data_IF_231105632595
#
_entry.id   IF_231105632595
#
_cell.length_a   1.000
_cell.length_b   1.000
_cell.length_c   1.000
_cell.angle_alpha   90.00
_cell.angle_beta   90.00
_cell.angle_gamma   90.00
#
_symmetry.space_group_name_H-M   'P 1'
#
loop_
_entity.id
_entity.type
_entity.pdbx_description
1 polymer ?
#
# COMPACT_ATOMS: atom_id res chain seq x y z
N UNK A 1 50.36 20.91 -49.58
CA UNK A 1 49.26 20.05 -49.61
C UNK A 1 48.94 19.32 -48.73
N UNK A 2 48.68 19.48 -47.50
CA UNK A 2 47.84 19.01 -46.09
C UNK A 2 46.43 18.37 -46.47
N UNK A 3 46.31 17.25 -46.02
CA UNK A 3 45.07 16.63 -46.27
C UNK A 3 45.04 16.08 -44.64
N UNK A 4 43.60 17.55 -44.65
CA UNK A 4 43.35 17.13 -43.32
C UNK A 4 42.03 16.12 -43.03
N UNK A 5 42.15 15.23 -42.16
CA UNK A 5 41.28 14.01 -41.96
C UNK A 5 40.14 13.72 -40.60
N UNK A 6 38.69 14.68 -41.29
CA UNK A 6 38.11 15.03 -40.22
C UNK A 6 37.14 13.95 -39.82
N UNK A 7 37.36 13.06 -38.46
CA UNK A 7 36.65 11.96 -38.22
C UNK A 7 35.30 12.51 -37.56
N UNK A 8 34.54 12.76 -38.36
CA UNK A 8 33.50 13.03 -37.81
C UNK A 8 32.38 11.71 -36.53
N UNK A 9 32.76 12.76 -35.22
CA UNK A 9 31.62 11.69 -34.92
C UNK A 9 30.91 12.25 -34.36
N UNK A 10 30.22 11.01 -34.94
CA UNK A 10 28.64 10.30 -34.76
C UNK A 10 28.09 10.40 -33.60
N UNK A 11 27.50 11.25 -33.28
CA UNK A 11 27.02 11.54 -31.47
C UNK A 11 25.81 10.77 -32.25
N UNK A 12 25.59 9.23 -32.23
CA UNK A 12 24.57 8.63 -31.78
C UNK A 12 23.40 9.57 -30.53
N UNK A 13 22.40 10.35 -30.80
CA UNK A 13 21.50 10.47 -29.50
C UNK A 13 20.61 9.11 -29.78
N UNK A 14 20.69 8.54 -28.86
CA UNK A 14 20.03 7.15 -28.28
C UNK A 14 18.56 8.05 -27.74
N UNK A 15 17.68 7.99 -28.06
CA UNK A 15 16.18 8.75 -27.59
C UNK A 15 16.38 8.18 -26.50
N UNK A 16 16.28 8.79 -25.04
CA UNK A 16 16.03 8.48 -24.11
C UNK A 16 14.59 7.92 -23.79
N UNK A 17 14.29 6.65 -23.51
CA UNK A 17 13.40 6.23 -23.06
C UNK A 17 12.38 6.54 -21.60
N UNK A 18 10.83 6.77 -22.25
CA UNK A 18 10.25 7.44 -21.60
C UNK A 18 10.27 6.51 -20.24
N UNK A 19 9.37 7.21 -19.07
CA UNK A 19 9.47 7.07 -17.95
C UNK A 19 8.40 5.59 -17.92
N UNK A 20 7.69 5.24 -19.02
CA UNK A 20 6.88 4.75 -19.08
C UNK A 20 7.35 3.36 -19.40
N UNK A 21 7.91 3.67 -20.38
CA UNK A 21 8.53 2.75 -21.52
C UNK A 21 9.46 1.53 -20.41
N UNK A 22 10.23 2.11 -19.35
CA UNK A 22 11.49 1.70 -18.75
C UNK A 22 10.43 0.84 -17.70
N UNK A 23 9.65 1.14 -17.28
CA UNK A 23 8.62 0.56 -15.96
C UNK A 23 7.74 -0.77 -16.87
N UNK A 24 7.47 -0.72 -18.23
CA UNK A 24 7.10 -1.45 -18.95
C UNK A 24 7.69 -3.03 -19.36
N UNK A 25 9.48 -2.67 -19.38
CA UNK A 25 10.71 -2.87 -19.75
C UNK A 25 10.90 -3.53 -18.41
N UNK A 26 11.25 -3.23 -17.26
CA UNK A 26 11.15 -3.68 -15.57
C UNK A 26 11.03 -5.33 -15.55
N UNK A 27 12.23 -5.74 -15.00
CA UNK A 27 12.73 -7.38 -14.52
C UNK A 27 11.23 -7.68 -13.82
N UNK A 28 11.06 -6.66 -13.09
CA UNK A 28 9.61 -7.27 -11.90
C UNK A 28 8.57 -7.65 -12.80
N UNK A 29 7.98 -8.28 -12.60
CA UNK A 29 6.46 -8.41 -13.29
C UNK A 29 5.32 -8.05 -12.86
N UNK A 30 5.66 -7.21 -11.39
CA UNK A 30 4.78 -6.78 -11.06
C UNK A 30 4.70 -5.40 -10.79
N UNK A 31 6.01 -4.39 -11.48
CA UNK A 31 5.93 -3.49 -11.93
C UNK A 31 5.54 -2.99 -13.21
N UNK A 32 5.87 -4.10 -14.31
CA UNK A 32 4.63 -4.35 -15.59
C UNK A 32 3.50 -4.33 -15.17
N UNK A 33 2.96 -5.48 -14.56
CA UNK A 33 1.75 -5.58 -14.27
C UNK A 33 0.74 -4.09 -13.38
N UNK A 34 1.56 -3.17 -12.85
CA UNK A 34 1.43 -2.14 -12.31
C UNK A 34 1.30 -1.09 -13.46
N UNK A 35 2.05 -0.92 -14.23
CA UNK A 35 2.05 -0.37 -15.29
C UNK A 35 1.17 0.07 -16.37
N UNK A 36 0.68 -1.19 -16.68
CA UNK A 36 -0.47 -2.15 -17.79
C UNK A 36 -2.14 -1.43 -16.83
N UNK A 37 -2.18 -2.10 -15.68
CA UNK A 37 -3.29 -1.97 -14.91
C UNK A 37 -3.54 -0.63 -14.72
N UNK A 38 -2.60 0.06 -14.10
CA UNK A 38 -3.12 1.63 -12.98
C UNK A 38 -2.74 2.56 -13.92
N UNK A 39 -1.27 2.19 -14.99
CA UNK A 39 -1.70 3.61 -15.51
C UNK A 39 -1.99 3.72 -16.97
N UNK A 40 -1.41 2.60 -17.83
CA UNK A 40 -2.01 2.83 -18.75
C UNK A 40 -3.68 2.36 -19.14
N UNK A 41 -4.58 1.42 -17.78
CA UNK A 41 -5.95 1.21 -18.02
C UNK A 41 -5.63 0.08 -18.64
N UNK A 42 -4.96 -1.13 -19.04
CA UNK A 42 -6.03 -1.99 -19.37
C UNK A 42 -6.18 -3.07 -18.45
N UNK A 43 -7.29 -3.25 -19.31
CA UNK A 43 -8.36 -4.52 -18.55
C UNK A 43 -7.66 -5.83 -18.10
N UNK A 44 -8.18 -5.25 -16.40
CA UNK A 44 -7.16 -6.69 -15.62
C UNK A 44 -7.37 -8.00 -15.91
N UNK A 45 -8.81 -8.40 -17.15
CA UNK A 45 -9.16 -9.53 -16.99
C UNK A 45 -9.32 -10.25 -18.25
N UNK A 46 -7.84 -9.40 -19.01
CA UNK A 46 -7.69 -9.41 -20.18
C UNK A 46 -6.12 -10.85 -20.26
N UNK A 47 -6.11 -11.70 -21.26
CA UNK A 47 -5.71 -12.71 -21.47
C UNK A 47 -3.88 -12.23 -21.78
N UNK A 48 -3.56 -11.65 -22.06
CA UNK A 48 -2.09 -10.84 -21.34
C UNK A 48 -1.64 -10.26 -19.83
N UNK A 49 -2.92 -10.07 -19.26
CA UNK A 49 -2.76 -9.25 -17.98
C UNK A 49 -2.71 -10.71 -16.93
N UNK A 50 -3.39 -11.79 -16.92
CA UNK A 50 -3.43 -12.63 -16.47
C UNK A 50 -2.07 -13.46 -16.82
N UNK A 51 -2.02 -13.47 -17.55
CA UNK A 51 -0.44 -14.05 -18.04
C UNK A 51 0.53 -13.59 -17.27
N UNK A 52 0.49 -12.18 -17.13
CA UNK A 52 1.58 -11.72 -16.42
C UNK A 52 1.79 -11.96 -15.05
N UNK A 53 0.29 -11.82 -14.15
CA UNK A 53 -0.13 -12.31 -12.86
C UNK A 53 0.57 -14.19 -13.24
N UNK A 54 0.40 -14.49 -13.96
CA UNK A 54 0.81 -15.87 -13.44
C UNK A 54 2.81 -15.75 -13.49
N UNK A 55 3.28 -15.08 -14.34
CA UNK A 55 4.69 -14.28 -14.30
C UNK A 55 4.90 -13.49 -12.95
N UNK A 56 4.16 -13.07 -12.25
CA UNK A 56 3.99 -12.82 -10.54
C UNK A 56 4.29 -13.72 -9.92
N UNK A 57 3.29 -14.75 -10.15
CA UNK A 57 2.89 -16.16 -9.13
C UNK A 57 4.28 -16.78 -9.10
N UNK A 58 5.18 -17.18 -10.37
CA UNK A 58 6.26 -17.45 -9.52
C UNK A 58 7.82 -17.11 -9.99
N UNK A 59 7.48 -15.68 -9.85
CA UNK A 59 8.46 -14.26 -9.69
C UNK A 59 9.37 -14.89 -8.37
N UNK A 60 10.67 -14.40 -8.71
CA UNK A 60 11.70 -14.34 -7.32
C UNK A 60 11.43 -14.16 -6.09
N UNK A 61 10.74 -12.58 -6.41
CA UNK A 61 9.81 -12.28 -5.39
C UNK A 61 8.55 -12.54 -4.17
N UNK A 62 7.77 -13.69 -5.34
CA UNK A 62 6.89 -13.90 -4.74
C UNK A 62 7.45 -15.37 -4.11
N UNK A 63 8.48 -15.92 -4.66
CA UNK A 63 9.66 -17.34 -4.18
C UNK A 63 9.69 -16.75 -2.70
N UNK A 64 10.68 -15.38 -2.67
CA UNK A 64 11.19 -15.06 -1.22
C UNK A 64 9.96 -14.99 -0.31
N UNK A 65 8.94 -14.14 -0.37
CA UNK A 65 8.00 -13.81 0.27
C UNK A 65 7.31 -15.42 0.99
N UNK A 66 7.40 -16.44 0.23
CA UNK A 66 6.70 -17.67 0.53
C UNK A 66 7.57 -18.40 1.01
N UNK A 67 8.78 -18.55 0.99
CA UNK A 67 10.28 -19.48 1.18
C UNK A 67 10.24 -19.91 2.75
N UNK A 68 9.53 -18.95 3.52
CA UNK A 68 9.46 -19.78 5.26
C UNK A 68 8.03 -20.39 5.56
N UNK A 69 7.18 -21.03 4.46
CA UNK A 69 6.39 -21.98 4.83
C UNK A 69 6.91 -22.87 5.51
N UNK A 70 6.18 -23.34 6.31
CA UNK A 70 6.41 -24.91 6.77
C UNK A 70 5.62 -26.20 5.36
N UNK A 71 5.92 -27.39 6.09
CA UNK A 71 4.63 -28.15 5.37
C UNK A 71 3.02 -28.25 5.11
N UNK A 72 3.10 -27.34 6.49
CA UNK A 72 1.54 -27.26 6.44
C UNK A 72 0.62 -25.98 6.40
N UNK A 73 1.89 -25.21 4.99
CA UNK A 73 1.77 -23.93 4.32
C UNK A 73 1.87 -22.48 5.37
N UNK A 74 1.66 -22.76 6.41
CA UNK A 74 1.96 -21.85 7.47
C UNK A 74 3.50 -21.10 7.56
N UNK A 75 3.16 -20.09 8.18
CA UNK A 75 4.56 -19.13 8.44
C UNK A 75 5.19 -20.14 9.72
N UNK A 76 6.29 -20.12 10.23
CA UNK A 76 6.41 -20.31 11.43
C UNK A 76 6.72 -19.47 12.93
N UNK A 77 6.34 -17.83 12.36
CA UNK A 77 6.15 -16.76 13.36
C UNK A 77 4.68 -16.07 13.72
N UNK A 78 4.82 -15.33 14.63
CA UNK A 78 3.08 -14.72 14.81
C UNK A 78 3.06 -14.25 13.76
N UNK A 79 1.42 -14.25 13.37
CA UNK A 79 0.93 -13.71 12.23
C UNK A 79 1.25 -12.40 11.71
N UNK A 80 1.77 -11.50 12.78
CA UNK A 80 2.17 -10.03 13.32
C UNK A 80 3.28 -9.94 12.89
N UNK A 81 4.50 -10.68 12.94
CA UNK A 81 5.92 -10.41 12.90
C UNK A 81 6.36 -9.79 11.73
N UNK A 82 6.47 -8.76 12.24
CA UNK A 82 7.77 -7.22 10.83
C UNK A 82 8.33 -7.68 10.05
N UNK A 83 8.11 -7.62 8.82
CA UNK A 83 7.46 -8.04 7.54
C UNK A 83 7.55 -9.38 7.28
N UNK A 84 7.67 -10.38 7.76
CA UNK A 84 8.02 -11.78 7.31
C UNK A 84 6.65 -12.51 7.49
N UNK A 85 5.89 -12.13 8.51
CA UNK A 85 4.99 -13.37 9.00
C UNK A 85 3.60 -13.18 8.02
N UNK A 86 2.70 -13.91 8.22
CA UNK A 86 1.64 -14.24 7.23
C UNK A 86 1.10 -12.61 6.70
N UNK A 87 0.36 -12.36 7.83
CA UNK A 87 0.07 -10.87 7.78
C UNK A 87 0.44 -9.72 6.53
N UNK A 88 1.87 -9.76 6.74
CA UNK A 88 2.08 -8.69 6.04
C UNK A 88 2.80 -9.58 4.61
N UNK A 89 2.99 -11.06 4.61
CA UNK A 89 3.16 -11.48 3.43
C UNK A 89 1.63 -11.75 2.12
N UNK A 90 0.81 -11.66 2.78
CA UNK A 90 -0.58 -12.01 2.45
C UNK A 90 -1.14 -10.26 1.74
N UNK A 91 -1.01 -9.50 2.70
CA UNK A 91 -0.49 -7.78 2.14
C UNK A 91 0.35 -7.38 0.87
N UNK A 92 1.23 -7.90 0.90
CA UNK A 92 2.58 -8.20 0.11
C UNK A 92 2.06 -8.68 -1.02
N UNK A 93 1.50 -9.97 -1.47
CA UNK A 93 1.35 -10.07 -2.95
C UNK A 93 0.16 -9.76 -2.99
N UNK A 94 -1.03 -9.26 -2.40
CA UNK A 94 -2.26 -8.68 -2.91
C UNK A 94 -1.48 -7.25 -3.61
N UNK A 95 -0.62 -6.22 -3.09
CA UNK A 95 -0.02 -5.10 -3.39
C UNK A 95 0.89 -5.46 -4.54
N UNK A 96 1.54 -6.92 -4.86
CA UNK A 96 2.27 -7.18 -5.74
C UNK A 96 1.38 -7.59 -7.46
N UNK A 97 -0.52 -7.58 -6.97
CA UNK A 97 -0.93 -8.07 -8.50
C UNK A 97 -0.72 -9.35 -8.59
N UNK A 98 -1.05 -10.60 -7.20
CA UNK A 98 -0.75 -12.35 -7.40
C UNK A 98 -2.11 -12.54 -7.81
N UNK A 99 -2.09 -13.32 -8.54
CA UNK A 99 -3.65 -13.84 -9.12
C UNK A 99 -4.38 -14.41 -8.17
N UNK A 100 -5.69 -14.03 -8.33
CA UNK A 100 -6.53 -14.11 -6.89
C UNK A 100 -7.15 -15.65 -7.33
N UNK A 101 -7.59 -16.21 -6.19
CA UNK A 101 -8.07 -17.42 -6.01
C UNK A 101 -7.31 -18.56 -5.47
N UNK A 102 -6.02 -18.46 -5.15
CA UNK A 102 -5.24 -19.47 -5.07
C UNK A 102 -5.24 -20.11 -3.99
N UNK A 103 -5.97 -21.37 -3.95
CA UNK A 103 -6.14 -22.02 -2.43
C UNK A 103 -4.90 -22.46 -1.52
N UNK A 104 -3.73 -22.17 -2.25
CA UNK A 104 -2.39 -22.50 -1.35
C UNK A 104 -1.97 -21.64 -0.59
N UNK A 105 -2.84 -20.38 -0.40
CA UNK A 105 -2.55 -19.24 0.41
C UNK A 105 -3.97 -19.25 1.97
N UNK A 106 -4.39 -20.51 1.55
CA UNK A 106 -5.12 -20.60 2.34
C UNK A 106 -4.95 -20.93 3.58
N UNK A 107 -3.64 -21.91 4.09
CA UNK A 107 -3.29 -22.12 5.70
C UNK A 107 -2.72 -20.35 6.06
N UNK A 108 -1.96 -19.49 4.86
CA UNK A 108 -1.29 -18.34 5.95
C UNK A 108 -2.79 -17.51 5.68
N UNK A 109 -4.00 -17.15 5.13
CA UNK A 109 -4.89 -16.72 5.70
C UNK A 109 -5.47 -16.99 6.90
N UNK A 110 -5.67 -18.53 7.03
CA UNK A 110 -6.39 -19.18 8.66
C UNK A 110 -5.48 -18.78 9.38
N UNK A 111 -4.26 -18.52 9.20
CA UNK A 111 -3.37 -18.30 10.32
C UNK A 111 -3.65 -16.60 10.58
N UNK A 112 -4.04 -16.10 9.61
CA UNK A 112 -4.41 -14.60 10.38
C UNK A 112 -5.38 -14.56 11.10
N UNK A 113 -6.19 -15.22 10.27
CA UNK A 113 -7.93 -14.55 10.83
C UNK A 113 -8.24 -15.45 11.94
N UNK A 114 -7.30 -17.00 12.30
CA UNK A 114 -7.69 -17.65 13.89
C UNK A 114 -6.85 -16.41 14.83
N UNK A 115 -5.92 -16.04 14.57
CA UNK A 115 -5.12 -14.95 15.55
C UNK A 115 -6.17 -13.57 14.89
N UNK A 116 -6.61 -13.16 14.72
CA UNK A 116 -7.53 -11.97 14.57
C UNK A 116 -8.84 -12.03 14.75
N UNK A 117 -9.34 -13.24 15.32
CA UNK A 117 -10.35 -13.64 15.93
C UNK A 117 -10.49 -14.32 16.84
N UNK A 118 -9.32 -14.30 17.82
CA UNK A 118 -9.13 -14.66 19.01
C UNK A 118 -9.31 -14.19 20.13
N UNK A 119 -9.70 -14.62 21.65
CA UNK A 119 -9.76 -13.52 22.40
C UNK A 119 -8.56 -13.04 22.93
N UNK A 120 -7.66 -13.64 22.60
CA UNK A 120 -6.16 -12.58 23.04
C UNK A 120 -6.41 -11.78 22.35
N UNK A 121 -6.57 -11.15 20.74
CA UNK A 121 -6.65 -10.29 20.08
C UNK A 121 -7.55 -9.21 20.88
N UNK A 122 -8.88 -10.12 20.64
CA UNK A 122 -10.01 -8.64 21.65
C UNK A 122 -9.32 -8.11 22.65
N UNK A 123 -8.75 -9.28 23.44
CA UNK A 123 -8.08 -8.63 24.80
C UNK A 123 -7.31 -7.92 24.77
N UNK A 124 -6.41 -8.00 24.22
CA UNK A 124 -4.91 -6.67 23.87
C UNK A 124 -4.87 -6.19 23.20
N UNK A 125 -5.59 -6.22 22.25
CA UNK A 125 -5.87 -5.06 20.97
C UNK A 125 -6.97 -4.28 20.71
N UNK A 126 -8.08 -4.58 21.13
CA UNK A 126 -9.35 -3.69 21.56
C UNK A 126 -9.55 -3.30 23.04
N UNK A 127 -9.14 -1.81 23.61
CA UNK A 127 -9.25 -1.38 24.28
C UNK A 127 -10.39 -0.55 24.78
N UNK A 128 -10.95 -0.91 25.47
CA UNK A 128 -12.05 -0.21 26.07
C UNK A 128 -11.82 0.86 27.11
N UNK A 129 -12.14 1.73 27.22
CA UNK A 129 -11.90 2.91 28.21
C UNK A 129 -13.21 3.05 29.49
N UNK A 130 -13.23 3.72 29.95
CA UNK A 130 -14.40 3.91 30.91
C UNK A 130 -14.91 5.51 30.44
N UNK A 131 -14.33 6.42 29.57
CA UNK A 131 -14.72 7.45 28.95
C UNK A 131 -14.08 7.65 27.54
N UNK A 132 -14.47 7.45 26.64
CA UNK A 132 -14.27 7.72 25.70
C UNK A 132 -14.18 6.86 24.45
N UNK A 133 -14.25 6.92 23.01
CA UNK A 133 -13.83 5.55 22.18
C UNK A 133 -13.05 4.58 22.22
N UNK A 134 -13.45 3.89 22.31
CA UNK A 134 -12.89 2.25 22.15
C UNK A 134 -11.57 2.26 21.03
N UNK A 135 -10.50 2.06 21.49
CA UNK A 135 -9.20 2.07 21.24
C UNK A 135 -8.70 0.68 20.33
N UNK A 136 -8.45 0.47 18.96
CA UNK A 136 -8.05 -0.42 17.99
C UNK A 136 -7.01 0.12 16.97
N UNK A 137 -6.25 -1.01 16.45
CA UNK A 137 -5.05 -1.02 15.94
C UNK A 137 -6.30 -1.75 14.15
N UNK A 138 -6.61 -0.65 14.30
CA UNK A 138 -7.91 -0.53 12.33
C UNK A 138 -6.81 -0.52 11.46
N UNK A 139 -5.41 -0.40 11.45
CA UNK A 139 -4.45 -0.70 10.16
C UNK A 139 -4.18 -1.86 10.15
N UNK A 140 -4.94 -2.21 11.59
CA UNK A 140 -4.72 -4.17 10.91
C UNK A 140 -5.17 -4.78 10.38
N UNK A 141 -6.64 -4.47 11.49
CA UNK A 141 -8.18 -5.08 10.62
C UNK A 141 -8.29 -4.64 8.85
N UNK A 142 -8.13 -3.59 8.73
CA UNK A 142 -7.52 -2.90 7.40
C UNK A 142 -7.14 -3.67 6.13
N UNK A 143 -6.09 -3.95 6.74
CA UNK A 143 -4.82 -4.46 6.03
C UNK A 143 -5.34 -6.16 5.75
N UNK A 144 -5.62 -6.76 6.56
CA UNK A 144 -6.31 -8.30 6.96
C UNK A 144 -7.29 -8.08 5.74
N UNK A 145 -8.28 -7.45 5.59
CA UNK A 145 -9.47 -7.31 5.03
C UNK A 145 -9.23 -7.11 3.84
N UNK A 146 -8.09 -6.03 3.27
CA UNK A 146 -7.51 -5.60 2.24
C UNK A 146 -6.70 -6.95 1.60
N UNK A 147 -6.14 -7.74 2.20
CA UNK A 147 -5.31 -8.46 1.57
C UNK A 147 -6.38 -9.26 0.86
N UNK A 148 -7.11 -9.94 2.10
CA UNK A 148 -7.61 -11.65 1.53
C UNK A 148 -8.93 -10.93 0.60
N UNK A 149 -9.70 -10.03 0.39
CA UNK A 149 -10.19 -9.91 -0.18
C UNK A 149 -9.74 -8.97 -1.55
N UNK A 150 -8.70 -9.05 -1.71
CA UNK A 150 -7.94 -8.82 -3.08
C UNK A 150 -7.34 -9.83 -3.82
N UNK A 151 -6.88 -10.64 -3.10
CA UNK A 151 -6.23 -12.05 -3.43
C UNK A 151 -7.19 -13.03 -3.25
N UNK A 152 -8.94 -12.69 -3.21
CA UNK A 152 -9.96 -13.55 -3.69
C UNK A 152 -9.78 -14.64 -2.73
N UNK A 153 -9.17 -14.95 -1.56
CA UNK A 153 -9.91 -15.69 -0.63
C UNK A 153 -10.65 -16.12 0.81
N UNK A 154 -11.69 -15.61 0.19
CA UNK A 154 -12.89 -15.14 0.88
C UNK A 154 -13.20 -16.02 2.07
N UNK A 155 -13.75 -15.53 3.08
CA UNK A 155 -13.94 -16.31 4.23
C UNK A 155 -14.65 -15.68 5.21
N UNK A 156 -15.65 -16.20 6.19
CA UNK A 156 -16.80 -15.49 7.04
C UNK A 156 -16.23 -14.94 8.21
N UNK A 157 -15.34 -15.47 8.41
CA UNK A 157 -14.45 -14.61 9.29
C UNK A 157 -14.13 -13.03 9.35
N UNK A 158 -14.14 -12.90 8.02
CA UNK A 158 -13.43 -11.39 7.37
C UNK A 158 -14.78 -10.06 8.14
N UNK A 159 -15.97 -11.09 8.10
CA UNK A 159 -17.04 -10.07 8.69
C UNK A 159 -17.01 -9.80 10.11
N UNK A 160 -16.13 -10.42 10.88
CA UNK A 160 -16.00 -9.76 11.92
C UNK A 160 -15.26 -8.98 11.90
N UNK A 161 -13.78 -8.96 11.35
CA UNK A 161 -12.50 -8.10 10.99
C UNK A 161 -13.51 -6.63 10.69
N UNK A 162 -14.75 -6.75 9.49
CA UNK A 162 -15.66 -5.51 9.31
C UNK A 162 -16.28 -5.04 9.89
N UNK A 163 -16.56 -5.85 10.94
CA UNK A 163 -17.83 -5.69 12.14
C UNK A 163 -17.32 -4.30 13.42
N UNK A 164 -15.32 -4.81 13.41
CA UNK A 164 -14.57 -4.25 14.75
C UNK A 164 -14.45 -2.95 13.93
N UNK A 165 -14.13 -2.73 12.57
CA UNK A 165 -13.83 -1.15 11.89
C UNK A 165 -15.64 -0.71 11.78
N UNK A 166 -16.25 -0.89 11.97
CA UNK A 166 -18.00 -0.35 11.93
C UNK A 166 -17.82 0.37 13.37
N UNK A 167 -18.02 -0.92 14.76
CA UNK A 167 -18.23 -0.49 15.51
C UNK A 167 -17.42 0.11 16.45
N UNK A 168 -16.32 0.39 15.99
CA UNK A 168 -15.26 1.13 16.80
C UNK A 168 -14.80 2.51 16.25
N UNK A 169 -15.88 2.53 14.77
CA UNK A 169 -14.91 3.71 14.16
C UNK A 169 -15.22 5.21 15.02
N UNK A 170 -14.27 6.16 14.98
CA UNK A 170 -14.45 7.07 16.05
C UNK A 170 -15.67 8.20 15.59
N UNK A 171 -16.04 9.31 16.59
CA UNK A 171 -17.26 10.22 15.75
C UNK A 171 -16.36 11.50 14.83
N UNK A 172 -15.00 11.10 14.98
CA UNK A 172 -14.42 12.08 13.85
C UNK A 172 -13.93 11.54 12.22
N UNK A 173 -14.11 9.86 12.04
CA UNK A 173 -14.74 8.99 11.43
C UNK A 173 -13.33 8.00 10.90
N UNK A 174 -12.22 8.09 12.07
CA UNK A 174 -11.26 7.04 11.93
C UNK A 174 -11.13 6.60 13.18
N UNK A 175 -9.82 6.00 13.58
CA UNK A 175 -9.76 5.01 14.74
C UNK A 175 -8.07 5.45 15.07
N UNK A 176 -7.88 5.11 15.92
CA UNK A 176 -6.45 4.90 16.95
C UNK A 176 -6.18 4.63 18.19
N UNK A 177 -5.02 3.99 17.60
CA UNK A 177 -5.11 2.54 19.11
C UNK A 177 -3.73 3.52 20.31
N UNK A 178 -3.59 4.48 19.93
CA UNK A 178 -2.76 5.25 21.17
C UNK A 178 -3.59 5.30 22.17
N UNK A 179 -2.74 4.57 23.37
CA UNK A 179 -3.39 4.53 25.13
C UNK A 179 -3.27 6.06 25.25
N UNK A 180 -2.48 7.01 25.21
CA UNK A 180 -2.66 8.39 26.01
C UNK A 180 -3.43 8.63 26.03
N UNK A 181 -3.85 9.29 27.27
CA UNK A 181 -5.66 10.05 27.20
C UNK A 181 -5.19 11.14 26.19
N UNK A 182 -4.34 11.92 25.79
CA UNK A 182 -4.46 13.16 25.33
C UNK A 182 -4.50 12.98 23.66
N UNK A 183 -4.35 11.87 23.06
CA UNK A 183 -4.61 11.23 21.61
C UNK A 183 -6.65 11.37 21.77
N UNK A 184 -7.45 12.53 21.52
CA UNK A 184 -8.55 12.85 21.46
C UNK A 184 -8.78 13.13 19.69
N UNK A 185 -7.93 12.82 18.91
CA UNK A 185 -8.43 12.43 16.89
C UNK A 185 -7.87 11.38 17.09
N UNK A 186 -8.10 10.74 15.27
CA UNK A 186 -8.01 9.90 14.65
C UNK A 186 -6.46 10.24 14.43
N UNK A 187 -6.08 8.58 14.26
CA UNK A 187 -4.73 8.87 14.13
C UNK A 187 -4.41 8.23 12.13
N UNK A 188 -3.78 9.06 11.34
CA UNK A 188 -3.49 9.28 9.92
C UNK A 188 -3.23 6.91 9.62
N UNK A 189 -2.16 6.78 10.47
CA UNK A 189 -1.79 5.46 10.18
C UNK A 189 -2.45 4.32 11.05
N UNK A 190 -3.28 4.63 11.11
CA UNK A 190 -4.32 3.71 11.74
C UNK A 190 -5.82 3.50 11.38
N UNK A 191 -5.91 5.39 10.24
CA UNK A 191 -7.30 5.17 9.23
C UNK A 191 -7.00 4.79 8.38
N UNK A 192 -5.54 5.06 6.95
CA UNK A 192 -5.78 5.08 6.09
C UNK A 192 -5.97 3.29 5.77
N UNK A 193 -5.30 2.73 5.78
CA UNK A 193 -6.23 0.47 5.92
C UNK A 193 -6.93 0.68 6.21
N UNK A 194 -7.83 0.79 7.06
CA UNK A 194 -9.51 0.81 7.46
C UNK A 194 -10.33 1.13 6.38
N UNK A 195 -9.86 3.10 5.88
CA UNK A 195 -10.57 3.26 4.25
C UNK A 195 -10.04 2.52 3.16
N UNK A 196 -9.35 2.16 2.65
CA UNK A 196 -8.90 0.82 1.68
C UNK A 196 -9.98 0.04 1.77
N UNK A 197 -9.43 -0.64 3.23
CA UNK A 197 -10.28 -2.49 3.01
C UNK A 197 -11.83 -1.55 2.88
N UNK A 198 -12.51 -0.74 3.31
CA UNK A 198 -13.99 -0.57 3.84
C UNK A 198 -14.41 -0.24 2.30
N UNK A 199 -13.53 0.74 1.38
CA UNK A 199 -14.04 1.02 0.05
C UNK A 199 -14.01 0.17 -0.88
N UNK A 200 -13.02 -1.05 -0.74
CA UNK A 200 -13.18 -2.25 -1.29
C UNK A 200 -14.53 -3.33 -0.80
N UNK A 201 -14.13 -3.51 0.27
CA UNK A 201 -15.48 -4.23 0.51
C UNK A 201 -16.93 -3.88 0.05
N UNK A 202 -17.08 -2.50 0.37
CA UNK A 202 -18.25 -1.43 0.25
C UNK A 202 -18.57 -1.93 -1.86
N UNK A 203 -17.64 -2.00 -2.15
CA UNK A 203 -17.70 -2.38 -3.73
C UNK A 203 -17.96 -3.93 -4.06
N UNK A 204 -17.43 -4.71 -3.35
CA UNK A 204 -17.45 -6.40 -3.37
C UNK A 204 -18.98 -6.65 -3.11
N UNK A 205 -19.22 -6.07 -1.72
CA UNK A 205 -20.20 -6.51 -1.32
C UNK A 205 -21.47 -6.18 -1.11
N UNK A 206 -21.51 -5.03 -1.92
CA UNK A 206 -22.32 -3.73 -1.88
C UNK A 206 -22.81 -3.43 -0.49
N UNK A 207 -22.30 -3.42 0.37
CA UNK A 207 -22.43 -2.74 1.68
C UNK A 207 -22.19 -2.04 2.14
N UNK A 208 -23.50 -1.36 2.44
CA UNK A 208 -24.17 0.29 2.75
C UNK A 208 -23.17 1.00 4.04
N UNK A 209 -23.03 0.34 5.12
CA UNK A 209 -22.31 0.56 6.41
C UNK A 209 -20.97 0.75 6.12
N UNK A 210 -20.06 -0.31 5.40
CA UNK A 210 -18.65 0.14 4.80
C UNK A 210 -18.47 1.23 3.68
N UNK A 211 -19.34 1.33 3.06
CA UNK A 211 -19.63 3.05 1.87
C UNK A 211 -19.58 3.87 3.48
N UNK A 212 -20.85 4.07 4.00
CA UNK A 212 -20.94 5.24 4.81
C UNK A 212 -19.63 5.73 5.62
N UNK A 213 -18.72 3.92 6.43
CA UNK A 213 -17.87 4.18 7.19
C UNK A 213 -16.54 4.79 6.45
N UNK A 214 -16.02 4.45 5.12
CA UNK A 214 -15.37 4.87 4.03
C UNK A 214 -15.42 6.01 3.77
N UNK A 215 -16.72 6.85 3.55
CA UNK A 215 -16.84 7.92 3.52
C UNK A 215 -16.14 9.08 4.42
N UNK A 216 -16.77 8.47 5.77
CA UNK A 216 -16.47 9.35 6.87
C UNK A 216 -14.76 9.21 7.34
N UNK A 217 -13.91 8.36 6.92
CA UNK A 217 -12.88 7.93 6.93
C UNK A 217 -11.87 8.89 5.86
N UNK A 218 -12.55 8.78 4.79
CA UNK A 218 -11.61 9.57 3.71
C UNK A 218 -11.70 11.57 4.33
N UNK A 219 -13.30 11.86 5.05
CA UNK A 219 -12.75 13.33 5.87
C UNK A 219 -11.72 13.30 6.77
N UNK A 220 -11.51 12.11 7.28
CA UNK A 220 -10.45 12.37 8.21
C UNK A 220 -8.87 13.32 7.60
N UNK A 221 -8.88 12.33 6.23
CA UNK A 221 -7.82 12.79 5.57
C UNK A 221 -7.93 14.25 4.66
N UNK A 222 -8.90 14.43 4.15
CA UNK A 222 -9.39 15.92 3.17
C UNK A 222 -9.97 17.12 4.29
N UNK A 223 -10.34 16.86 5.00
CA UNK A 223 -10.14 18.03 6.12
C UNK A 223 -8.97 18.92 6.70
N UNK A 224 -7.56 17.38 6.36
CA UNK A 224 -6.39 17.90 6.58
C UNK A 224 -5.87 17.64 5.68
N UNK A 225 -6.64 18.10 4.32
CA UNK A 225 -5.46 18.27 2.76
C UNK A 225 -4.52 17.32 3.39
N UNK A 226 -5.00 16.51 3.18
CA UNK A 226 -3.88 14.96 3.80
C UNK A 226 -2.79 15.05 4.29
N UNK A 227 -2.08 16.25 4.74
CA UNK A 227 -1.29 15.98 6.04
C UNK A 227 -0.95 17.33 6.78
N UNK A 228 -1.63 18.21 6.75
CA UNK A 228 -1.62 19.85 7.32
C UNK A 228 -2.82 19.68 8.69
N UNK A 229 -1.88 20.47 9.39
CA UNK A 229 -2.85 20.16 11.05
C UNK A 229 -4.09 21.81 10.70
N UNK A 230 -5.05 21.82 11.22
CA UNK A 230 -6.18 22.36 10.71
C UNK A 230 -6.00 23.52 11.40
N UNK A 231 -5.04 23.21 12.65
CA UNK A 231 -5.16 24.67 13.71
C UNK A 231 -4.97 26.00 13.35
N UNK A 232 -3.45 25.49 12.09
CA UNK A 232 -2.11 25.92 11.93
C UNK A 232 -1.58 26.04 10.67
N UNK A 233 -2.05 25.27 10.04
CA UNK A 233 -2.13 24.90 8.62
C UNK A 233 -0.39 24.53 8.13
N UNK A 234 0.38 23.62 9.61
CA UNK A 234 1.77 23.50 9.62
C UNK A 234 1.26 21.56 8.84
N UNK A 235 2.47 21.15 8.44
CA UNK A 235 2.66 19.64 8.34
C UNK A 235 2.40 19.06 9.83
N UNK A 236 1.60 18.13 9.55
CA UNK A 236 1.33 17.11 11.25
C UNK A 236 2.29 16.29 11.34
N UNK A 237 3.37 15.67 10.11
CA UNK A 237 4.77 15.12 10.50
C UNK A 237 5.29 15.45 8.88
N UNK A 238 6.47 15.67 9.92
CA UNK A 238 7.63 15.69 8.14
C UNK A 238 7.78 14.26 7.50
N UNK A 239 8.27 13.22 7.76
CA UNK A 239 7.64 11.95 7.50
C UNK A 239 6.36 11.91 6.73
N UNK A 240 5.55 12.18 7.09
CA UNK A 240 4.39 11.94 6.00
C UNK A 240 4.19 12.93 4.58
N UNK A 241 5.87 13.86 4.08
CA UNK A 241 6.04 14.13 3.31
C UNK A 241 6.92 12.99 2.64
N UNK A 242 7.55 12.54 3.07
CA UNK A 242 8.60 11.53 1.95
C UNK A 242 7.80 10.39 1.04
N UNK A 243 8.29 10.03 -0.01
CA UNK A 243 7.70 8.79 -0.51
C UNK A 243 8.76 8.03 -0.10
N UNK A 244 7.85 6.49 -0.49
CA UNK A 244 8.80 5.34 0.36
C UNK A 244 7.50 4.42 -0.72
N UNK A 245 8.56 2.71 -0.67
CA UNK A 245 7.75 1.86 -0.57
C UNK A 245 8.32 0.68 0.30
N UNK A 246 7.13 -0.54 0.49
CA UNK A 246 6.15 -0.30 1.01
C UNK A 246 5.89 0.00 2.46
N UNK A 247 4.55 1.24 2.24
CA UNK A 247 4.19 1.93 3.04
C UNK A 247 4.33 1.35 4.93
N UNK A 248 3.91 0.02 4.48
CA UNK A 248 3.30 -0.64 5.34
C UNK A 248 1.85 -0.55 6.43
N UNK A 249 1.91 -0.14 7.58
CA UNK A 249 0.70 0.82 8.25
C UNK A 249 1.09 1.95 8.49
N UNK A 250 2.19 2.62 8.06
CA UNK A 250 3.04 3.89 8.41
C UNK A 250 2.11 4.79 7.09
N UNK A 251 1.60 5.74 7.45
CA UNK A 251 1.11 6.91 6.68
C UNK A 251 2.04 7.61 5.99
N UNK A 252 1.62 7.69 4.56
CA UNK A 252 2.58 9.44 3.44
C UNK A 252 1.68 9.44 2.74
N UNK A 253 2.48 10.60 2.39
CA UNK A 253 1.45 11.66 1.02
C UNK A 253 1.09 10.37 -0.23
N UNK A 254 2.07 9.68 -0.40
CA UNK A 254 1.84 8.75 -1.36
C UNK A 254 0.62 7.19 -1.44
N UNK A 255 0.63 7.17 -0.17
CA UNK A 255 -0.51 6.35 0.22
C UNK A 255 -1.40 7.04 0.62
N UNK A 256 -1.94 8.19 1.35
CA UNK A 256 -2.78 8.50 1.37
C UNK A 256 -3.13 9.01 -0.13
N UNK A 257 -2.98 9.69 -1.10
CA UNK A 257 -3.63 9.86 -2.52
C UNK A 257 -3.90 8.03 -3.19
N UNK A 258 -2.53 7.73 -2.64
CA UNK A 258 -3.67 6.35 -3.48
C UNK A 258 -4.47 5.61 -3.19
N UNK A 259 -4.83 5.73 -1.65
CA UNK A 259 -6.08 5.35 -1.08
C UNK A 259 -7.18 6.03 -1.70
N UNK A 260 -7.51 7.61 -1.94
CA UNK A 260 -8.19 8.54 -2.01
C UNK A 260 -8.43 8.67 -3.37
N UNK A 261 -7.48 7.69 -4.16
CA UNK A 261 -8.08 7.43 -5.77
C UNK A 261 -8.57 5.79 -5.71
N UNK A 262 -8.36 4.91 -4.53
CA UNK A 262 -8.91 3.82 -4.69
C UNK A 262 -10.60 3.78 -3.90
N UNK A 263 -10.65 5.13 -3.39
CA UNK A 263 -12.00 5.62 -2.51
C UNK A 263 -13.21 5.97 -3.43
N UNK A 264 -12.21 6.76 -4.96
CA UNK A 264 -13.55 7.24 -5.54
C UNK A 264 -13.08 9.12 -5.10
N UNK A 265 -12.00 9.39 -4.56
CA UNK A 265 -12.07 11.08 -3.49
C UNK A 265 -10.79 11.95 -4.58
N UNK A 266 -9.90 11.33 -5.49
CA UNK A 266 -8.77 11.84 -6.14
C UNK A 266 -9.11 13.09 -6.39
N UNK A 267 -9.99 13.44 -6.98
CA UNK A 267 -10.71 14.68 -7.30
C UNK A 267 -11.22 15.54 -6.63
N UNK A 268 -11.53 15.16 -5.55
CA UNK A 268 -11.81 16.49 -4.29
C UNK A 268 -10.52 17.43 -4.80
N UNK A 269 -11.02 18.42 -4.27
CA UNK A 269 -10.28 20.03 -4.40
C UNK A 269 -8.93 19.88 -3.26
N UNK A 270 -9.70 19.16 -2.14
CA UNK A 270 -8.33 19.44 -1.17
C UNK A 270 -7.46 18.47 -1.35
N UNK A 271 -7.22 17.21 -2.42
CA UNK A 271 -6.40 16.70 -2.83
C UNK A 271 -5.11 17.59 -3.22
N UNK A 272 -5.56 18.79 -3.91
CA UNK A 272 -4.72 19.50 -4.64
C UNK A 272 -3.37 19.15 -4.13
N UNK A 273 -3.23 20.18 -3.06
CA UNK A 273 -1.90 20.41 -2.41
C UNK A 273 -0.95 19.14 -2.36
N UNK A 274 -1.35 18.12 -2.07
CA UNK A 274 -1.04 16.69 -1.74
C UNK A 274 -0.50 16.51 -3.29
N UNK A 275 -1.15 16.22 -3.99
CA UNK A 275 -1.28 16.08 -5.95
C UNK A 275 0.11 17.06 -6.14
N UNK A 276 0.11 18.78 -6.20
CA UNK A 276 1.02 19.36 -6.54
C UNK A 276 2.59 19.09 -5.47
N UNK A 277 2.28 18.48 -4.20
CA UNK A 277 3.39 18.23 -3.17
C UNK A 277 4.35 16.94 -4.00
N UNK A 278 3.48 15.94 -5.13
CA UNK A 278 3.76 14.93 -5.55
C UNK A 278 4.35 14.85 -6.29
N UNK A 279 3.88 15.99 -7.44
CA UNK A 279 4.67 16.31 -8.88
C UNK A 279 5.75 17.00 -8.21
N UNK A 280 5.90 17.70 -7.79
CA UNK A 280 6.88 18.45 -7.04
C UNK A 280 8.66 17.35 -7.05
N UNK A 281 7.95 16.24 -6.55
CA UNK A 281 8.86 15.26 -6.59
C UNK A 281 9.33 14.67 -7.60
N UNK A 282 9.03 14.47 -8.52
CA UNK A 282 9.27 13.99 -10.10
C UNK A 282 10.75 14.13 -10.49
N UNK A 283 11.15 13.44 -10.63
CA UNK A 283 12.91 13.56 -11.26
C UNK A 283 12.80 14.00 -12.65
N UNK A 284 14.05 14.58 -12.84
CA UNK A 284 14.07 14.59 -14.46
C UNK A 284 14.20 13.42 -15.55
N UNK A 285 13.94 12.29 -15.06
CA UNK A 285 14.14 11.37 -15.88
C UNK A 285 12.59 11.09 -15.90
N UNK A 286 11.85 11.56 -15.25
CA UNK A 286 9.92 11.23 -15.25
C UNK A 286 10.15 10.81 -14.21
N UNK A 287 10.45 9.89 -13.59
CA UNK A 287 10.32 8.73 -12.29
C UNK A 287 10.53 9.47 -10.79
N UNK A 288 10.07 8.79 -9.45
CA UNK A 288 10.47 9.18 -8.45
C UNK A 288 10.62 9.02 -7.81
N UNK A 289 11.65 8.88 -6.50
CA UNK A 289 12.81 8.60 -5.76
C UNK A 289 11.86 8.05 -4.52
N UNK A 290 12.85 6.96 -3.63
CA UNK A 290 12.18 6.37 -2.71
C UNK A 290 13.07 6.90 -1.28
N UNK A 291 12.52 8.07 -0.75
CA UNK A 291 12.72 8.85 0.17
C UNK A 291 13.40 8.61 1.53
N UNK A 292 12.57 7.46 2.01
CA UNK A 292 12.44 7.04 3.64
C UNK A 292 12.15 5.40 3.02
N UNK A 293 12.62 4.58 4.24
CA UNK A 293 12.17 2.90 4.27
C UNK A 293 11.36 2.34 5.72
N UNK A 294 10.54 1.48 5.71
CA UNK A 294 10.25 1.26 7.02
C UNK A 294 11.03 -0.46 7.14
N UNK A 295 11.35 -0.85 6.20
CA UNK A 295 12.15 -2.39 6.84
C UNK A 295 13.47 -2.56 6.77
N UNK A 296 14.36 -3.77 6.71
CA UNK A 296 15.22 -4.11 6.98
C UNK A 296 15.25 -5.45 5.93
N UNK A 297 16.11 -5.08 4.70
CA UNK A 297 15.94 -6.37 4.07
C UNK A 297 17.50 -7.77 4.49
N UNK A 298 16.61 -8.29 5.42
CA UNK A 298 17.80 -9.52 5.91
C UNK A 298 17.13 -11.02 5.85
N UNK A 299 17.78 -11.82 5.81
CA UNK A 299 17.73 -12.92 6.69
C UNK A 299 17.95 -13.71 8.08
N UNK A 300 18.49 -12.30 8.46
CA UNK A 300 18.16 -13.22 10.01
C UNK A 300 16.86 -12.67 10.77
N UNK A 301 16.80 -14.09 11.60
CA UNK A 301 15.76 -13.74 12.24
C UNK A 301 15.05 -13.20 13.29
N UNK A 302 16.37 -12.76 14.29
CA UNK A 302 16.07 -11.90 14.90
C UNK A 302 15.63 -10.22 14.87
N UNK A 303 15.92 -9.95 13.06
CA UNK A 303 15.78 -8.45 12.90
C UNK A 303 14.20 -8.16 13.44
N UNK A 304 13.94 -7.01 13.52
CA UNK A 304 12.83 -6.06 14.13
C UNK A 304 11.86 -6.08 13.36
N UNK A 305 12.23 -5.53 11.73
CA UNK A 305 11.19 -5.02 10.67
C UNK A 305 11.93 -5.70 9.48
N UNK A 306 12.28 -7.57 9.48
CA UNK A 306 12.62 -7.74 9.00
C UNK A 306 11.54 -8.26 7.48
N UNK A 307 12.26 -7.67 6.24
CA UNK A 307 11.49 -8.46 4.75
C UNK A 307 12.38 -9.16 4.41
N UNK A 308 12.06 -10.55 3.38
CA UNK A 308 12.51 -11.41 2.65
C UNK A 308 12.85 -10.77 2.01
N UNK A 309 12.30 -9.26 0.81
CA UNK A 309 12.50 -8.99 -0.57
C UNK A 309 13.00 -7.82 -0.14
N UNK A 310 13.81 -6.85 -1.27
CA UNK A 310 14.30 -5.81 -0.85
C UNK A 310 12.84 -5.01 -1.72
N UNK A 311 12.71 -3.55 -1.73
CA UNK A 311 12.02 -3.00 -2.64
C UNK A 311 12.34 -1.54 -3.37
N UNK A 312 13.75 -1.61 -3.56
CA UNK A 312 15.01 -0.79 -3.95
C UNK A 312 15.52 -0.25 -2.89
N UNK A 313 16.34 0.76 -3.16
CA UNK A 313 17.24 1.59 -1.99
C UNK A 313 16.50 2.97 -1.87
N UNK A 314 17.03 3.56 -0.36
CA UNK A 314 16.65 4.95 -0.69
C UNK A 314 17.34 5.76 -1.40
N UNK A 315 17.14 6.83 -2.04
CA UNK A 315 17.51 7.99 -3.23
C UNK A 315 16.81 9.32 -3.30
N UNK A 316 17.31 10.19 -2.87
CA UNK A 316 16.55 11.41 -3.48
C UNK A 316 16.89 11.89 -4.93
N UNK A 317 17.91 11.16 -5.48
CA UNK A 317 18.45 11.28 -6.73
C UNK A 317 18.33 10.36 -7.74
N UNK A 318 17.69 9.09 -7.81
CA UNK A 318 17.41 8.06 -8.36
C UNK A 318 16.12 7.17 -8.40
N UNK A 319 15.45 7.39 -9.86
CA UNK A 319 13.91 6.70 -9.85
C UNK A 319 13.51 5.42 -8.87
N UNK A 320 12.56 4.93 -7.97
CA UNK A 320 12.86 3.89 -7.41
C UNK A 320 11.52 3.56 -8.23
N UNK A 321 11.47 2.05 -8.81
CA UNK A 321 10.06 1.51 -9.79
C UNK A 321 8.79 1.21 -9.30
N UNK A 322 9.14 1.20 -7.60
CA UNK A 322 7.97 0.96 -7.17
C UNK A 322 6.95 2.15 -6.58
N UNK A 323 7.73 2.77 -6.31
CA UNK A 323 7.58 4.78 -6.04
C UNK A 323 6.89 5.11 -7.15
N UNK A 324 7.13 5.36 -8.36
CA UNK A 324 7.30 5.79 -9.45
C UNK A 324 6.20 5.26 -10.17
N UNK A 325 5.98 3.29 -10.60
CA UNK A 325 4.67 3.59 -10.73
C UNK A 325 3.50 3.67 -10.15
N UNK A 326 3.78 3.86 -8.39
CA UNK A 326 2.67 4.16 -7.45
C UNK A 326 2.07 5.58 -8.09
N UNK A 327 2.83 6.45 -8.00
CA UNK A 327 2.87 8.02 -8.58
C UNK A 327 2.32 8.40 -9.33
N UNK A 328 2.65 7.86 -10.56
CA UNK A 328 1.93 7.81 -11.85
C UNK A 328 0.55 7.24 -11.92
N UNK A 329 0.34 6.03 -11.18
CA UNK A 329 -1.07 5.22 -10.94
C UNK A 329 -2.02 6.74 -10.00
N UNK A 330 -1.57 7.16 -9.10
CA UNK A 330 -2.14 8.20 -8.70
C UNK A 330 -2.22 9.49 -9.41
N UNK A 331 -1.60 10.36 -10.28
CA UNK A 331 -1.63 10.98 -11.09
C UNK A 331 -2.38 10.53 -12.35
N UNK A 332 -2.15 9.80 -13.17
CA UNK A 332 -3.15 9.25 -13.72
C UNK A 332 -4.65 9.19 -13.03
N UNK A 333 -5.20 8.58 -11.95
CA UNK A 333 -6.31 8.86 -11.46
C UNK A 333 -6.98 9.97 -11.22
N UNK A 334 -5.73 11.32 -10.82
CA UNK A 334 -6.54 12.55 -10.58
C UNK A 334 -5.98 13.46 -12.45
N UNK A 335 -6.04 12.73 -13.53
CA UNK A 335 -6.09 13.40 -14.67
C UNK A 335 -4.90 14.53 -14.63
N UNK A 336 -3.62 14.17 -14.16
CA UNK A 336 -2.41 14.76 -14.18
C UNK A 336 -1.30 13.96 -14.53
N UNK A 337 -1.94 12.89 -15.48
CA UNK A 337 -0.50 12.51 -16.24
C UNK A 337 -0.78 12.56 -18.09
#
# INVERSE_FOLDING_TARGET
>A
MEIGIGIGLACVKGTMKSVIERLLESMEPSVRYKARVHVLREDPDSRAIRKLQEEIRVSPRVKALLSERGPDGRIPFHPYKKFCGAHWVLAALADLGYPPGDKSLFPLRDQVLEWMTSEEYETRLIRRRKNGPVRIHGSLDGNAIYAILTLGLDDPRVSKLVGHLLDYQWPDGGWNCDVDAKGTASSFDETWLPLRALALHARLAANRGSRVAAKRAAEVFLSRRLCWRMSDGRVIKQSYLNLCYPAYWHYGILSGLKVMAEAGCINDPRCKDALDLLESKRLPDGGFPSEQTYYQNTTRLDGSRRSLVGWGGVSSRRMNEWVTVEALSVLRSANRT
#
